data_IF_755528700118
#
_entry.id   IF_755528700118
#
_cell.length_a   1.000
_cell.length_b   1.000
_cell.length_c   1.000
_cell.angle_alpha   90.00
_cell.angle_beta   90.00
_cell.angle_gamma   90.00
#
_symmetry.space_group_name_H-M   'P 1'
#
loop_
_entity.id
_entity.type
_entity.pdbx_description
1 polymer ?
#
# COMPACT_ATOMS: atom_id res chain seq x y z
N UNK A 1 44.42 31.42 -26.97
CA UNK A 1 43.06 31.26 -27.16
C UNK A 1 42.52 31.97 -26.03
N UNK A 2 41.55 33.18 -25.76
CA UNK A 2 41.33 33.69 -24.70
C UNK A 2 39.81 33.26 -24.40
N UNK A 3 40.01 32.84 -23.28
CA UNK A 3 38.79 33.23 -22.11
C UNK A 3 36.87 32.45 -22.75
N UNK A 4 35.89 32.36 -21.99
CA UNK A 4 36.00 33.13 -20.68
C UNK A 4 34.95 32.48 -19.50
N UNK A 5 34.75 32.30 -18.87
CA UNK A 5 33.95 31.59 -17.55
C UNK A 5 32.71 32.59 -17.00
N UNK A 6 31.34 31.96 -17.27
CA UNK A 6 30.17 32.59 -16.59
C UNK A 6 29.56 32.44 -15.40
N UNK A 7 29.82 33.06 -13.87
CA UNK A 7 29.13 32.34 -13.22
C UNK A 7 28.05 33.75 -13.14
N UNK A 8 26.83 33.56 -12.40
CA UNK A 8 26.05 34.41 -12.19
C UNK A 8 25.28 34.27 -10.29
N UNK A 9 26.06 35.07 -9.53
CA UNK A 9 25.12 35.19 -8.13
C UNK A 9 24.12 36.90 -8.38
N UNK A 10 22.78 35.73 -8.01
CA UNK A 10 22.17 37.41 -7.56
C UNK A 10 21.57 37.11 -6.41
N UNK A 11 21.91 37.56 -5.97
CA UNK A 11 21.15 38.18 -3.94
C UNK A 11 20.25 39.61 -3.28
N UNK A 12 19.43 39.26 -3.02
CA UNK A 12 18.78 40.26 -1.93
C UNK A 12 18.28 41.51 -2.79
N UNK A 13 17.12 41.79 -1.98
CA UNK A 13 16.34 42.78 -1.56
C UNK A 13 15.30 42.44 -0.87
N UNK A 14 15.21 43.01 0.75
CA UNK A 14 14.15 42.80 1.42
C UNK A 14 13.71 44.20 1.95
N UNK A 15 12.66 44.32 1.99
CA UNK A 15 11.73 45.55 2.16
C UNK A 15 10.54 45.55 3.00
N UNK A 16 10.94 46.37 4.44
CA UNK A 16 10.57 46.56 5.13
C UNK A 16 9.34 47.98 5.21
N UNK A 17 7.89 47.95 5.65
CA UNK A 17 7.50 48.94 5.83
C UNK A 17 6.46 49.10 7.05
N UNK A 18 7.04 50.11 7.96
CA UNK A 18 6.69 50.39 9.31
C UNK A 18 5.84 51.55 9.02
N UNK A 19 4.83 51.92 9.80
CA UNK A 19 4.01 52.99 9.89
C UNK A 19 3.17 52.80 11.32
N UNK A 20 3.53 53.59 12.52
CA UNK A 20 3.11 53.61 13.66
C UNK A 20 1.81 54.73 13.85
N UNK A 21 0.66 55.03 14.50
CA UNK A 21 0.05 55.44 14.89
C UNK A 21 -0.90 55.51 15.94
N UNK A 22 -0.33 56.34 17.37
CA UNK A 22 -1.19 56.49 18.40
C UNK A 22 -2.54 56.91 18.22
N UNK A 23 -3.08 56.81 19.09
CA UNK A 23 -4.61 57.60 19.62
C UNK A 23 -5.17 57.33 20.14
N UNK A 24 -5.36 57.85 21.86
CA UNK A 24 -5.94 57.53 22.99
C UNK A 24 -7.05 58.21 23.14
N UNK A 25 -7.90 57.96 23.63
CA UNK A 25 -9.07 59.13 24.12
C UNK A 25 -9.92 58.40 25.16
N UNK A 26 -9.83 58.48 26.36
CA UNK A 26 -10.79 58.14 27.74
C UNK A 26 -12.24 58.48 27.66
N UNK A 27 -13.00 58.00 28.56
CA UNK A 27 -14.09 57.92 28.95
C UNK A 27 -15.02 57.18 29.82
N UNK A 28 -14.24 57.48 31.45
CA UNK A 28 -14.74 56.57 32.66
C UNK A 28 -16.14 56.78 32.79
N UNK A 29 -17.53 55.97 33.57
CA UNK A 29 -18.31 55.75 34.23
C UNK A 29 -19.38 54.60 34.73
N UNK A 30 -18.46 54.66 35.65
CA UNK A 30 -19.32 54.37 37.03
C UNK A 30 -20.95 53.18 37.34
N UNK A 31 -20.59 52.07 37.94
CA UNK A 31 -21.42 51.69 38.75
C UNK A 31 -22.08 51.80 40.17
N UNK A 32 -22.91 51.24 41.11
CA UNK A 32 -23.72 50.54 40.83
C UNK A 32 -25.36 50.74 41.33
N UNK A 33 -26.05 50.04 42.19
CA UNK A 33 -26.35 48.79 41.95
C UNK A 33 -28.27 48.63 42.01
N UNK A 34 -28.39 47.35 42.05
CA UNK A 34 -30.03 46.87 42.50
C UNK A 34 -30.76 45.58 41.93
N UNK A 35 -30.90 44.31 42.69
CA UNK A 35 -31.74 43.08 42.77
C UNK A 35 -33.21 42.87 41.72
N UNK A 36 -32.92 41.86 41.31
CA UNK A 36 -33.83 40.51 41.56
C UNK A 36 -35.12 40.80 40.48
N UNK A 37 -34.57 39.18 39.90
CA UNK A 37 -36.51 38.27 39.44
C UNK A 37 -36.84 38.91 37.80
N UNK A 38 -36.94 37.62 37.29
CA UNK A 38 -37.50 37.17 36.42
C UNK A 38 -37.70 36.57 35.02
N UNK A 39 -37.72 35.08 34.84
CA UNK A 39 -38.35 34.45 33.80
C UNK A 39 -37.44 34.06 32.70
N UNK A 40 -36.77 32.76 32.13
CA UNK A 40 -36.97 31.91 31.25
C UNK A 40 -37.08 32.54 29.96
N UNK A 41 -35.92 32.32 29.07
CA UNK A 41 -35.92 31.27 27.41
C UNK A 41 -34.70 31.02 27.34
N UNK A 42 -34.48 30.14 27.16
CA UNK A 42 -32.99 28.99 26.85
C UNK A 42 -33.15 29.20 25.41
N UNK A 43 -31.87 29.72 24.88
CA UNK A 43 -31.68 30.11 23.62
C UNK A 43 -31.08 28.56 22.88
N UNK A 44 -31.53 27.68 22.43
CA UNK A 44 -31.23 26.16 21.46
C UNK A 44 -29.63 26.59 21.28
N UNK A 45 -29.13 25.88 21.69
CA UNK A 45 -27.61 25.80 21.19
C UNK A 45 -27.71 24.78 19.77
N UNK A 46 -27.69 25.93 18.94
CA UNK A 46 -27.95 25.53 17.01
C UNK A 46 -26.18 24.84 17.04
N UNK A 47 -26.07 23.88 17.17
CA UNK A 47 -24.82 22.65 16.85
C UNK A 47 -24.30 23.23 15.53
N UNK A 48 -23.90 23.48 15.14
CA UNK A 48 -22.90 23.95 14.26
C UNK A 48 -22.48 22.71 13.66
N UNK A 49 -22.94 22.09 12.60
CA UNK A 49 -22.75 20.98 12.07
C UNK A 49 -21.20 21.44 11.42
N UNK A 50 -20.06 20.32 11.88
CA UNK A 50 -18.79 19.92 11.71
C UNK A 50 -18.85 19.24 10.27
N UNK A 51 -18.19 20.41 8.79
CA UNK A 51 -18.12 20.31 7.75
C UNK A 51 -17.15 18.38 7.63
N UNK A 52 -17.63 17.89 6.92
CA UNK A 52 -16.61 17.22 6.56
C UNK A 52 -15.51 17.45 6.12
N UNK A 53 -14.36 17.16 7.02
CA UNK A 53 -12.90 16.88 7.02
C UNK A 53 -12.34 17.15 5.49
N UNK A 54 -11.17 17.68 4.85
CA UNK A 54 -11.19 17.41 3.71
C UNK A 54 -10.38 16.97 3.71
N UNK A 55 -10.02 15.62 3.62
CA UNK A 55 -8.88 14.51 2.91
C UNK A 55 -7.80 15.37 3.19
N UNK A 56 -6.96 15.04 4.37
CA UNK A 56 -6.21 15.87 4.62
C UNK A 56 -4.44 14.53 3.96
N UNK A 57 -4.11 14.90 2.90
CA UNK A 57 -3.08 14.28 2.40
C UNK A 57 -2.64 13.79 3.27
N UNK A 58 -1.72 12.41 3.22
CA UNK A 58 -0.77 11.32 4.35
C UNK A 58 0.23 12.42 4.26
N UNK A 59 0.70 12.29 5.65
CA UNK A 59 2.00 12.12 6.46
C UNK A 59 2.52 11.14 6.35
N UNK A 60 3.94 11.26 5.96
CA UNK A 60 4.78 10.28 6.11
C UNK A 60 5.19 9.91 7.88
N UNK A 61 5.34 8.45 7.65
CA UNK A 61 5.11 7.82 8.44
C UNK A 61 6.61 8.04 9.83
N UNK A 62 7.67 8.42 8.93
CA UNK A 62 9.16 8.73 9.32
C UNK A 62 9.28 9.82 8.21
N UNK A 63 10.49 10.63 9.36
CA UNK A 63 10.81 11.91 8.76
C UNK A 63 11.80 11.00 7.28
N UNK A 64 11.23 11.73 6.08
CA UNK A 64 11.96 11.39 4.93
C UNK A 64 11.26 10.65 3.81
N UNK A 65 10.57 9.84 5.18
CA UNK A 65 9.60 8.68 3.88
C UNK A 65 8.87 8.92 3.29
N UNK A 66 8.40 8.52 2.30
CA UNK A 66 7.11 8.44 1.32
C UNK A 66 5.89 8.71 1.99
N UNK A 67 4.99 9.83 1.19
CA UNK A 67 4.11 10.48 2.40
C UNK A 67 3.13 10.19 3.04
N UNK A 68 2.53 8.80 1.95
CA UNK A 68 1.90 7.42 1.83
C UNK A 68 2.04 6.32 2.39
N UNK A 69 3.42 5.87 2.90
CA UNK A 69 4.32 4.87 3.14
C UNK A 69 3.42 4.34 4.32
N UNK A 70 3.29 2.61 4.36
CA UNK A 70 2.62 1.98 5.23
C UNK A 70 1.07 2.29 4.88
N UNK A 71 0.51 2.42 3.90
CA UNK A 71 -1.07 2.13 3.43
C UNK A 71 -0.74 1.85 2.23
N UNK A 72 -1.78 2.07 1.20
CA UNK A 72 -2.02 1.53 0.43
C UNK A 72 -0.80 1.38 -0.87
N UNK A 73 -0.59 0.78 -1.88
CA UNK A 73 0.15 0.68 -3.24
C UNK A 73 -0.41 2.01 -3.67
N UNK A 74 0.46 3.15 -4.27
CA UNK A 74 0.22 4.23 -4.96
C UNK A 74 0.09 3.97 -6.49
N UNK A 75 -1.24 4.53 -6.78
CA UNK A 75 -1.62 3.95 -8.29
C UNK A 75 -0.53 4.06 -9.11
N UNK A 76 0.44 5.06 -9.24
CA UNK A 76 1.43 5.40 -10.01
C UNK A 76 2.36 4.01 -9.77
N UNK A 77 2.46 3.34 -9.18
CA UNK A 77 3.60 2.06 -9.03
C UNK A 77 3.55 1.18 -10.20
N UNK A 78 4.85 1.23 -10.36
CA UNK A 78 4.73 0.25 -11.92
C UNK A 78 5.73 -1.48 -11.64
N UNK A 79 5.37 -2.46 -12.04
CA UNK A 79 5.68 -3.41 -11.70
C UNK A 79 7.33 -3.57 -11.75
N UNK A 80 8.29 -4.26 -10.69
CA UNK A 80 9.65 -4.41 -10.75
C UNK A 80 9.76 -5.23 -11.73
N UNK A 81 10.81 -5.85 -12.76
CA UNK A 81 10.91 -6.98 -13.51
C UNK A 81 11.20 -7.90 -12.90
N UNK A 82 10.49 -9.06 -12.93
CA UNK A 82 10.79 -10.38 -12.78
C UNK A 82 11.71 -11.54 -13.09
N UNK A 83 12.43 -12.39 -12.25
CA UNK A 83 12.69 -12.99 -12.96
C UNK A 83 12.46 -14.53 -11.75
N UNK A 84 12.99 -15.78 -12.25
CA UNK A 84 12.91 -17.15 -11.62
C UNK A 84 14.60 -17.37 -10.76
N UNK A 85 14.10 -17.39 -9.41
CA UNK A 85 15.45 -17.65 -9.22
C UNK A 85 16.14 -18.82 -9.17
N UNK A 86 17.58 -18.88 -9.51
CA UNK A 86 18.17 -19.87 -9.52
C UNK A 86 18.34 -21.21 -8.92
N UNK A 87 18.70 -20.83 -7.39
CA UNK A 87 18.74 -22.04 -6.59
C UNK A 87 17.58 -21.75 -5.53
N UNK A 88 16.57 -21.12 -6.09
CA UNK A 88 15.79 -20.49 -4.86
C UNK A 88 13.76 -21.12 -5.78
N UNK A 89 14.50 -21.21 -6.94
CA UNK A 89 13.09 -21.71 -7.88
C UNK A 89 11.84 -20.69 -7.78
N UNK A 90 12.04 -19.56 -6.90
CA UNK A 90 10.93 -18.35 -6.73
C UNK A 90 11.05 -17.14 -7.35
N UNK A 91 9.88 -16.91 -7.77
CA UNK A 91 9.67 -15.55 -8.25
C UNK A 91 10.19 -14.40 -7.45
N UNK A 92 10.92 -13.55 -8.04
CA UNK A 92 12.27 -12.56 -7.75
C UNK A 92 12.10 -11.57 -8.19
N UNK A 93 12.29 -10.29 -7.63
CA UNK A 93 12.73 -9.11 -7.78
C UNK A 93 13.57 -8.59 -7.20
N UNK A 94 14.23 -7.57 -8.22
CA UNK A 94 15.81 -6.84 -7.58
C UNK A 94 15.52 -5.43 -8.20
N UNK A 95 15.92 -4.85 -7.21
CA UNK A 95 16.18 -3.39 -7.44
C UNK A 95 17.20 -2.46 -6.89
N UNK A 96 18.00 -1.63 -7.39
CA UNK A 96 18.99 -0.37 -6.74
C UNK A 96 18.37 0.97 -7.29
N UNK A 97 18.49 1.78 -6.43
CA UNK A 97 18.33 3.15 -6.92
C UNK A 97 19.46 3.26 -7.71
N UNK A 98 18.81 5.12 -8.06
CA UNK A 98 19.57 5.80 -9.15
C UNK A 98 21.44 6.01 -8.79
N UNK A 99 21.77 6.24 -7.68
CA UNK A 99 23.05 6.35 -7.29
C UNK A 99 23.36 4.34 -6.91
N UNK A 100 22.78 3.73 -6.52
CA UNK A 100 23.19 2.11 -6.60
C UNK A 100 23.57 2.14 -4.95
N UNK A 101 23.66 3.17 -4.17
CA UNK A 101 24.14 3.09 -2.80
C UNK A 101 23.08 2.57 -2.20
N UNK A 102 21.65 1.98 -2.43
CA UNK A 102 20.24 1.36 -1.42
C UNK A 102 20.07 0.14 -2.70
N UNK A 103 19.98 -0.78 -2.09
CA UNK A 103 19.36 -2.31 -2.96
C UNK A 103 18.82 -2.70 -2.12
N UNK A 104 17.42 -3.50 -2.66
CA UNK A 104 16.29 -4.74 -2.62
C UNK A 104 16.45 -5.91 -3.44
N UNK A 105 16.23 -6.82 -2.35
CA UNK A 105 15.90 -8.14 -3.50
C UNK A 105 14.13 -8.61 -2.64
N UNK A 106 13.28 -9.02 -3.52
CA UNK A 106 12.08 -9.59 -3.46
C UNK A 106 11.95 -10.78 -3.88
N UNK A 107 10.87 -12.12 -2.84
CA UNK A 107 10.67 -12.87 -3.90
C UNK A 107 9.30 -13.45 -2.94
N UNK A 108 9.03 -14.14 -3.92
CA UNK A 108 7.77 -15.20 -3.46
C UNK A 108 8.17 -15.54 -1.54
N UNK A 109 7.14 -15.27 -0.76
CA UNK A 109 7.47 -16.16 0.47
C UNK A 109 8.10 -17.41 0.64
N UNK A 110 9.23 -17.93 0.62
CA UNK A 110 9.61 -19.31 0.98
C UNK A 110 8.80 -19.94 2.53
N UNK A 111 8.89 -21.42 2.10
CA UNK A 111 8.65 -22.24 3.60
C UNK A 111 8.60 -21.60 4.47
N UNK A 112 9.49 -20.62 4.81
CA UNK A 112 9.85 -19.75 6.21
C UNK A 112 8.86 -18.40 6.13
N UNK A 113 8.52 -18.19 5.35
CA UNK A 113 7.78 -17.14 5.27
C UNK A 113 8.54 -15.35 4.49
N UNK A 114 9.82 -16.02 4.47
CA UNK A 114 11.02 -15.22 3.94
C UNK A 114 10.61 -14.18 2.95
N UNK A 115 10.91 -13.56 2.13
CA UNK A 115 10.55 -12.46 1.26
C UNK A 115 11.22 -11.96 0.55
N UNK A 116 12.33 -11.70 1.20
CA UNK A 116 13.56 -10.84 0.64
C UNK A 116 14.27 -9.82 1.54
N UNK A 117 15.04 -8.67 1.33
CA UNK A 117 15.29 -8.15 1.87
C UNK A 117 16.02 -6.47 1.34
N UNK A 118 16.20 -5.33 2.23
CA UNK A 118 16.93 -3.67 1.84
C UNK A 118 18.19 -4.27 2.69
N UNK A 119 18.83 -3.35 2.18
CA UNK A 119 19.78 -2.79 2.45
C UNK A 119 20.46 -1.32 2.29
N UNK A 120 21.52 -0.76 2.76
CA UNK A 120 21.98 0.50 2.15
C UNK A 120 23.68 0.08 2.36
N UNK A 121 24.41 0.21 1.32
CA UNK A 121 25.85 -0.65 1.73
C UNK A 121 26.42 0.38 2.16
N UNK A 122 26.87 1.41 2.12
CA UNK A 122 27.43 2.21 3.11
C UNK A 122 27.53 1.74 4.40
N UNK A 123 26.43 1.26 5.20
CA UNK A 123 26.53 1.10 6.23
C UNK A 123 27.03 -0.24 6.65
N UNK A 124 27.48 -1.18 5.35
CA UNK A 124 28.22 -2.04 5.77
C UNK A 124 30.07 -2.03 6.33
N UNK A 125 29.79 -1.32 7.31
CA UNK A 125 31.07 -1.15 8.49
C UNK A 125 30.61 -1.46 9.77
N UNK A 126 32.30 -1.16 10.12
CA UNK A 126 32.18 -1.30 11.65
C UNK A 126 31.13 -0.47 12.46
N UNK A 127 30.96 0.82 11.70
CA UNK A 127 30.29 2.55 11.99
C UNK A 127 29.07 2.54 11.50
N UNK A 128 28.39 1.24 11.20
CA UNK A 128 27.19 1.34 11.07
C UNK A 128 26.05 2.40 12.27
N UNK A 129 25.63 2.81 11.35
CA UNK A 129 24.17 3.73 12.30
C UNK A 129 23.58 2.97 12.89
N UNK A 130 23.14 1.65 12.29
CA UNK A 130 22.27 0.73 13.08
C UNK A 130 22.74 -0.43 14.04
N UNK A 131 23.88 0.20 14.73
CA UNK A 131 24.65 -0.60 14.97
C UNK A 131 25.72 -2.00 14.74
N UNK A 132 25.96 -2.57 15.18
CA UNK A 132 26.85 -3.51 14.83
C UNK A 132 26.71 -4.73 15.08
N UNK A 133 27.22 -6.26 15.00
CA UNK A 133 27.44 -7.13 15.95
C UNK A 133 29.10 -7.62 15.96
N UNK A 134 29.12 -7.93 17.38
CA UNK A 134 30.37 -8.43 18.18
C UNK A 134 30.54 -9.90 17.23
N UNK A 135 32.06 -10.23 16.59
CA UNK A 135 32.36 -11.38 15.73
C UNK A 135 33.69 -11.40 16.43
N UNK A 136 34.34 -12.27 17.07
CA UNK A 136 35.94 -12.67 17.47
C UNK A 136 36.55 -11.34 17.06
N UNK A 137 36.80 -10.82 17.40
CA UNK A 137 37.95 -9.44 17.38
C UNK A 137 37.02 -8.52 16.17
N UNK A 138 36.03 -8.15 15.58
CA UNK A 138 35.59 -7.50 14.70
C UNK A 138 34.12 -6.96 14.86
N UNK A 139 33.85 -5.69 14.70
CA UNK A 139 32.36 -5.04 14.85
C UNK A 139 31.81 -5.43 13.52
N UNK A 140 31.03 -6.15 12.73
CA UNK A 140 30.19 -6.15 12.00
C UNK A 140 29.17 -5.09 11.52
N UNK A 141 29.29 -4.37 10.78
CA UNK A 141 27.96 -3.12 11.05
C UNK A 141 26.57 -3.67 10.49
N UNK A 142 25.68 -3.91 11.26
CA UNK A 142 24.53 -4.08 10.76
C UNK A 142 24.10 -3.27 9.34
N UNK A 143 22.68 -3.58 8.40
CA UNK A 143 23.03 -2.61 7.36
C UNK A 143 22.24 -3.58 6.18
N UNK A 144 21.20 -4.57 6.58
CA UNK A 144 19.84 -4.95 5.98
C UNK A 144 19.08 -4.92 6.49
N UNK A 145 17.95 -4.89 5.90
CA UNK A 145 16.38 -5.47 6.83
C UNK A 145 15.93 -6.45 5.98
N UNK A 146 15.64 -7.35 6.75
CA UNK A 146 15.15 -9.32 6.45
C UNK A 146 13.33 -8.69 6.03
N UNK A 147 12.97 -9.22 5.12
CA UNK A 147 11.39 -9.00 5.16
C UNK A 147 11.18 -10.69 5.06
N UNK A 148 10.27 -10.86 6.32
CA UNK A 148 9.16 -12.24 6.24
C UNK A 148 8.18 -11.81 6.94
N UNK A 149 6.98 -13.04 6.69
CA UNK A 149 5.74 -12.69 7.27
C UNK A 149 4.75 -11.09 6.51
N UNK A 150 5.40 -10.58 5.26
CA UNK A 150 5.10 -9.72 5.20
C UNK A 150 5.06 -8.15 6.26
N UNK A 151 6.20 -8.47 6.78
CA UNK A 151 6.83 -7.31 7.59
C UNK A 151 8.42 -7.33 7.48
N UNK A 152 8.66 -5.96 8.01
CA UNK A 152 10.28 -5.80 8.26
C UNK A 152 10.73 -5.72 9.43
N UNK A 153 11.79 -6.78 9.47
CA UNK A 153 12.31 -7.34 10.55
C UNK A 153 13.71 -6.39 10.97
N UNK A 154 14.32 -6.97 12.22
CA UNK A 154 15.51 -5.77 12.80
C UNK A 154 16.16 -5.99 12.03
N UNK A 155 17.32 -4.90 12.28
CA UNK A 155 18.35 -4.90 11.24
C UNK A 155 19.14 -5.92 11.50
N UNK A 156 20.29 -6.23 11.08
CA UNK A 156 20.91 -7.49 11.36
C UNK A 156 22.39 -7.22 10.29
N UNK A 157 23.68 -8.15 10.80
CA UNK A 157 24.86 -7.88 10.30
C UNK A 157 24.72 -9.41 9.18
N UNK A 158 25.43 -8.75 8.22
CA UNK A 158 25.63 -10.17 7.05
C UNK A 158 27.12 -9.88 7.00
N UNK A 159 27.93 -10.91 6.67
CA UNK A 159 29.60 -11.18 6.57
C UNK A 159 29.34 -10.99 4.78
N UNK A 160 28.76 -11.14 4.16
CA UNK A 160 28.43 -11.16 2.58
C UNK A 160 27.82 -10.25 2.65
N UNK A 161 28.45 -8.82 0.91
CA UNK A 161 27.63 -8.71 0.32
C UNK A 161 26.77 -9.28 -0.21
N UNK A 162 25.45 -8.89 -0.54
CA UNK A 162 24.12 -10.28 -1.50
C UNK A 162 24.90 -10.17 -2.54
N UNK A 163 24.76 -10.77 -3.27
CA UNK A 163 25.99 -11.43 -4.02
C UNK A 163 25.03 -9.87 -5.97
N UNK A 164 23.86 -9.82 -5.36
CA UNK A 164 23.43 -9.19 -6.01
C UNK A 164 22.98 -7.80 -6.27
N UNK A 165 23.88 -7.16 -4.66
CA UNK A 165 24.50 -5.85 -4.61
C UNK A 165 25.97 -5.35 -5.24
N UNK A 166 26.53 -6.47 -5.66
CA UNK A 166 27.50 -5.94 -6.21
C UNK A 166 27.39 -6.20 -7.99
N UNK A 167 27.45 -4.84 -8.09
CA UNK A 167 26.83 -4.88 -9.95
C UNK A 167 28.66 -4.99 -10.74
N UNK A 168 28.52 -5.42 -11.86
CA UNK A 168 27.49 -6.43 -12.13
C UNK A 168 27.69 -7.68 -11.37
N UNK A 169 26.59 -8.93 -11.54
CA UNK A 169 26.54 -9.77 -10.60
C UNK A 169 27.66 -10.66 -11.43
N UNK A 170 27.72 -11.44 -10.87
CA UNK A 170 28.85 -12.86 -11.36
C UNK A 170 28.68 -13.64 -12.10
N UNK A 171 27.21 -13.60 -12.74
CA UNK A 171 26.31 -14.19 -14.19
C UNK A 171 25.68 -13.39 -14.66
N UNK A 172 26.27 -12.05 -14.88
CA UNK A 172 25.88 -11.03 -16.14
C UNK A 172 24.17 -10.73 -15.96
N UNK A 173 23.74 -10.51 -14.59
CA UNK A 173 22.76 -10.44 -14.28
C UNK A 173 22.84 -8.99 -14.24
N UNK A 174 22.16 -7.58 -14.44
CA UNK A 174 21.98 -6.32 -13.96
C UNK A 174 20.68 -6.24 -13.23
N UNK A 175 20.92 -5.62 -12.28
CA UNK A 175 20.16 -5.28 -11.76
C UNK A 175 19.23 -4.21 -11.70
N UNK A 176 18.09 -3.89 -12.12
CA UNK A 176 17.13 -2.73 -12.54
C UNK A 176 17.20 -1.53 -11.72
N UNK A 177 17.96 -0.04 -12.20
CA UNK A 177 17.66 0.86 -11.64
C UNK A 177 16.89 1.89 -12.03
N UNK A 178 16.02 1.83 -10.15
CA UNK A 178 14.67 2.44 -9.94
C UNK A 178 15.15 3.78 -10.48
N UNK A 179 14.21 4.80 -10.75
CA UNK A 179 14.20 5.96 -11.00
C UNK A 179 13.54 6.70 -9.73
N UNK A 180 13.96 8.41 -9.33
CA UNK A 180 13.73 9.15 -8.54
C UNK A 180 12.23 9.65 -8.88
N UNK A 181 11.73 10.26 -7.96
CA UNK A 181 9.75 10.80 -7.61
C UNK A 181 9.04 9.45 -8.73
N UNK A 182 9.49 8.30 -8.62
CA UNK A 182 8.88 7.04 -9.01
C UNK A 182 8.58 5.61 -8.06
N UNK A 183 7.33 4.95 -8.15
CA UNK A 183 6.68 4.00 -7.03
C UNK A 183 6.71 2.39 -8.42
N UNK A 184 7.10 1.93 -7.31
CA UNK A 184 7.29 0.36 -8.26
C UNK A 184 6.60 -0.28 -6.94
N UNK A 185 6.40 -1.67 -7.52
CA UNK A 185 5.99 -2.75 -6.39
C UNK A 185 6.49 -4.32 -7.24
N UNK A 186 6.23 -5.20 -6.03
CA UNK A 186 6.29 -6.59 -6.10
C UNK A 186 5.80 -7.06 -4.95
N UNK A 187 4.68 -8.07 -5.48
CA UNK A 187 3.47 -8.70 -4.87
C UNK A 187 2.62 -7.26 -4.41
N UNK A 188 2.39 -7.71 -2.65
CA UNK A 188 2.47 -6.51 -2.15
C UNK A 188 3.34 -5.67 -1.35
N UNK A 189 4.56 -5.88 -1.65
CA UNK A 189 5.56 -4.76 -1.38
C UNK A 189 5.92 -3.66 -2.56
N UNK A 190 5.29 -2.05 -1.62
CA UNK A 190 5.40 -1.19 -2.52
C UNK A 190 6.71 0.02 -2.32
N UNK A 191 7.34 0.36 -3.35
CA UNK A 191 8.70 0.97 -3.15
C UNK A 191 8.22 2.43 -3.50
N UNK A 192 9.01 3.04 -2.86
CA UNK A 192 8.77 4.67 -3.36
C UNK A 192 10.23 5.15 -3.43
N UNK A 193 10.85 5.72 -4.66
CA UNK A 193 12.13 5.67 -4.66
C UNK A 193 12.45 7.76 -4.71
N UNK A 194 12.74 7.80 -4.33
CA UNK A 194 12.16 9.39 -3.66
C UNK A 194 14.27 9.96 -3.43
N UNK A 195 14.38 11.15 -3.98
CA UNK A 195 15.62 11.77 -3.91
C UNK A 195 16.43 11.95 -2.56
N UNK A 196 15.35 11.86 -1.55
CA UNK A 196 16.13 11.22 -0.60
C UNK A 196 16.03 10.49 0.29
N UNK A 197 15.54 9.58 -0.48
CA UNK A 197 16.28 7.88 -0.08
C UNK A 197 14.95 6.65 -0.73
N UNK A 198 14.96 5.89 -0.47
CA UNK A 198 13.93 4.64 -0.83
C UNK A 198 13.64 4.29 0.36
N UNK A 199 11.86 4.42 0.48
CA UNK A 199 11.02 3.74 1.19
C UNK A 199 10.55 2.40 0.67
N UNK A 200 10.09 2.01 1.43
CA UNK A 200 9.45 0.30 1.16
C UNK A 200 8.72 -0.66 2.46
N UNK A 201 7.32 -0.28 1.50
CA UNK A 201 6.47 -1.45 3.11
C UNK A 201 5.57 -2.10 2.05
N UNK A 202 5.05 -3.50 3.60
CA UNK A 202 4.04 -4.23 2.60
C UNK A 202 3.08 -3.39 3.13
N UNK A 203 1.56 -3.25 2.16
CA UNK A 203 0.87 -2.64 1.78
C UNK A 203 -0.31 -3.32 2.61
N UNK A 204 -0.34 -4.83 3.17
CA UNK A 204 -1.39 -5.18 3.36
C UNK A 204 -1.43 -5.42 5.34
N UNK A 205 0.54 -4.76 5.99
CA UNK A 205 0.41 -4.84 6.72
C UNK A 205 1.16 -3.43 7.86
N UNK A 206 1.62 -2.59 6.91
CA UNK A 206 1.51 -1.36 6.86
C UNK A 206 3.21 -1.31 7.35
N UNK A 207 3.89 -2.18 7.77
CA UNK A 207 5.10 -2.58 8.29
C UNK A 207 5.91 -2.30 6.68
N UNK A 208 6.88 -1.11 7.35
CA UNK A 208 7.90 -0.39 6.00
C UNK A 208 8.95 -0.05 6.63
N UNK A 209 10.15 0.12 5.97
CA UNK A 209 11.74 0.97 5.98
C UNK A 209 11.72 1.46 5.19
N UNK A 210 12.38 2.63 5.63
CA UNK A 210 12.80 4.11 5.37
C UNK A 210 14.07 3.84 4.85
N UNK A 211 14.42 4.37 3.79
CA UNK A 211 16.51 3.66 3.29
C UNK A 211 17.37 5.02 2.71
N UNK A 212 18.32 5.72 3.66
CA UNK A 212 18.80 6.65 2.75
C UNK A 212 20.79 6.32 3.20
N UNK A 213 21.57 7.44 2.62
CA UNK A 213 22.68 6.97 3.39
C UNK A 213 23.12 7.49 4.66
N UNK A 214 22.12 8.44 5.43
CA UNK A 214 22.26 9.14 6.58
C UNK A 214 21.65 8.47 7.67
N UNK A 215 20.43 7.91 7.03
CA UNK A 215 19.28 7.22 8.41
C UNK A 215 18.72 6.06 7.63
N UNK A 216 18.55 4.54 8.46
CA UNK A 216 17.46 4.09 8.08
C UNK A 216 16.82 3.94 9.53
N UNK A 217 15.22 3.66 8.71
CA UNK A 217 14.09 3.59 10.18
C UNK A 217 12.85 3.01 9.65
N UNK A 218 12.74 1.55 10.67
CA UNK A 218 11.43 1.36 10.68
C UNK A 218 10.11 1.82 11.04
N UNK A 219 9.04 1.46 10.23
CA UNK A 219 8.06 1.72 10.54
C UNK A 219 6.84 1.07 10.76
N UNK A 220 5.59 1.38 11.09
CA UNK A 220 4.24 0.57 10.93
C UNK A 220 3.03 1.48 10.73
N UNK A 221 3.13 1.33 9.49
CA UNK A 221 1.46 2.34 9.23
C UNK A 221 0.19 1.49 9.36
N UNK A 222 -0.54 1.79 8.80
CA UNK A 222 -2.14 1.52 9.12
C UNK A 222 -2.56 0.28 8.32
N UNK A 223 -1.84 -0.11 7.12
CA UNK A 223 -1.77 -1.38 6.44
C UNK A 223 -3.36 -1.00 6.02
N UNK A 224 -3.21 -1.53 4.46
CA UNK A 224 -4.83 -1.38 3.87
C UNK A 224 -4.42 -2.52 2.52
N UNK A 225 -5.08 -3.35 2.48
CA UNK A 225 -5.61 -4.23 1.72
C UNK A 225 -5.54 -3.61 0.37
N UNK A 226 -4.48 -3.78 -0.42
CA UNK A 226 -4.02 -2.76 -2.10
C UNK A 226 -5.27 -2.88 -3.30
N UNK A 227 -5.57 -1.21 -3.36
CA UNK A 227 -6.38 -1.34 -4.31
C UNK A 227 -5.35 -0.85 -5.35
N UNK A 228 -5.37 -1.52 -6.77
CA UNK A 228 -4.83 -1.39 -8.11
C UNK A 228 -5.28 -0.67 -9.13
N UNK A 229 -4.75 0.26 -9.57
CA UNK A 229 -4.97 1.05 -10.35
C UNK A 229 -4.11 1.99 -11.36
N UNK A 230 -4.43 1.31 -12.97
CA UNK A 230 -3.32 1.66 -13.88
C UNK A 230 -3.58 1.08 -15.18
N UNK A 231 -3.44 -0.43 -15.15
CA UNK A 231 -3.70 -1.21 -16.20
C UNK A 231 -5.70 -1.08 -16.55
N UNK A 232 -5.49 -1.43 -18.16
CA UNK A 232 -7.01 -2.08 -18.53
C UNK A 232 -7.89 -2.49 -17.34
N UNK A 233 -8.81 -1.40 -17.05
CA UNK A 233 -9.31 -2.12 -15.80
C UNK A 233 -9.87 -3.72 -15.78
N UNK A 234 -9.77 -4.21 -14.62
CA UNK A 234 -9.46 -5.43 -14.62
C UNK A 234 -11.34 -5.89 -14.28
N UNK A 235 -12.12 -6.66 -15.31
CA UNK A 235 -13.67 -6.81 -15.19
C UNK A 235 -13.66 -8.32 -14.65
N UNK A 236 -14.69 -8.76 -13.92
CA UNK A 236 -15.39 -9.48 -13.50
C UNK A 236 -15.23 -11.03 -14.56
N UNK A 237 -14.82 -11.55 -14.77
CA UNK A 237 -14.86 -12.27 -16.09
C UNK A 237 -15.75 -12.11 -17.28
N UNK A 238 -15.99 -12.80 -18.04
CA UNK A 238 -17.18 -12.41 -19.06
C UNK A 238 -18.14 -12.42 -18.71
N UNK A 239 -19.11 -11.08 -19.51
CA UNK A 239 -20.68 -11.46 -19.39
C UNK A 239 -21.66 -13.08 -19.40
N UNK A 240 -22.30 -12.63 -18.66
CA UNK A 240 -22.70 -14.20 -18.99
C UNK A 240 -24.41 -13.93 -18.72
N UNK A 241 -25.08 -15.02 -19.86
CA UNK A 241 -26.25 -15.01 -20.35
C UNK A 241 -27.12 -15.57 -18.95
N UNK A 242 -28.15 -14.08 -18.25
CA UNK A 242 -29.36 -14.07 -17.70
C UNK A 242 -28.51 -13.94 -15.94
N UNK A 243 -26.97 -13.86 -16.11
CA UNK A 243 -26.37 -12.52 -15.14
C UNK A 243 -26.55 -11.27 -14.52
N UNK A 244 -25.54 -11.37 -13.87
CA UNK A 244 -25.42 -9.78 -13.19
C UNK A 244 -24.37 -9.40 -12.81
N UNK A 245 -23.38 -8.79 -12.79
CA UNK A 245 -21.81 -8.00 -12.52
C UNK A 245 -20.97 -8.19 -13.05
N UNK A 246 -20.89 -9.56 -13.80
CA UNK A 246 -19.95 -9.87 -14.66
C UNK A 246 -19.85 -9.61 -16.00
N UNK A 247 -18.57 -8.97 -16.35
CA UNK A 247 -17.81 -8.37 -17.30
C UNK A 247 -17.47 -6.73 -17.16
N UNK A 248 -18.33 -6.40 -15.92
CA UNK A 248 -18.14 -5.04 -15.02
C UNK A 248 -16.64 -4.81 -14.17
N UNK A 249 -16.21 -3.54 -14.02
CA UNK A 249 -15.09 -3.75 -13.02
C UNK A 249 -16.09 -3.40 -11.74
N UNK A 250 -15.53 -4.07 -10.83
CA UNK A 250 -15.70 -3.73 -9.22
C UNK A 250 -17.42 -3.72 -9.39
N UNK A 251 -18.25 -4.86 -9.49
CA UNK A 251 -19.66 -4.83 -9.17
C UNK A 251 -20.00 -5.11 -8.12
N UNK A 252 -21.07 -4.05 -7.65
CA UNK A 252 -21.46 -4.26 -5.92
C UNK A 252 -22.91 -5.38 -6.25
N UNK A 253 -23.42 -6.04 -7.25
CA UNK A 253 -24.03 -7.51 -7.26
C UNK A 253 -23.75 -8.13 -7.94
N UNK A 254 -23.30 -9.37 -7.90
CA UNK A 254 -22.87 -10.43 -8.87
C UNK A 254 -24.19 -11.90 -8.84
N UNK A 255 -24.28 -11.92 -10.01
CA UNK A 255 -25.13 -13.85 -10.28
C UNK A 255 -24.57 -14.32 -11.65
N UNK A 256 -24.50 -15.65 -11.56
CA UNK A 256 -24.59 -16.03 -12.49
C UNK A 256 -25.27 -16.84 -13.44
N UNK A 257 -26.62 -16.20 -12.94
CA UNK A 257 -27.96 -16.78 -13.41
C UNK A 257 -27.85 -18.67 -13.19
N UNK A 258 -29.40 -18.75 -13.63
CA UNK A 258 -29.66 -20.12 -13.50
C UNK A 258 -30.25 -20.32 -12.46
N UNK A 259 -31.28 -20.87 -12.26
CA UNK A 259 -32.61 -21.30 -11.20
C UNK A 259 -32.33 -22.29 -10.27
N UNK A 260 -30.93 -21.98 -9.32
CA UNK A 260 -30.27 -23.28 -8.65
C UNK A 260 -28.96 -22.49 -8.03
N UNK A 261 -28.75 -21.28 -8.44
CA UNK A 261 -27.58 -20.63 -8.15
C UNK A 261 -27.67 -20.20 -6.60
N UNK A 262 -26.16 -20.88 -6.02
CA UNK A 262 -26.06 -20.34 -4.49
C UNK A 262 -24.66 -18.92 -5.59
N UNK A 263 -24.92 -18.95 -6.16
CA UNK A 263 -23.39 -18.18 -6.71
C UNK A 263 -23.87 -16.95 -6.97
N UNK A 264 -24.98 -16.14 -6.19
CA UNK A 264 -25.64 -14.29 -6.07
C UNK A 264 -24.88 -14.04 -4.83
N UNK A 265 -24.38 -13.07 -4.91
CA UNK A 265 -23.90 -12.14 -3.63
C UNK A 265 -24.11 -10.72 -4.27
N UNK A 266 -24.85 -9.43 -3.09
CA UNK A 266 -25.01 -8.43 -3.32
C UNK A 266 -24.94 -7.32 -2.19
N UNK A 267 -24.74 -6.05 -2.32
CA UNK A 267 -23.77 -5.28 -1.85
C UNK A 267 -22.81 -5.46 -1.26
N UNK A 268 -22.07 -5.72 -2.39
CA UNK A 268 -20.27 -6.26 -2.74
C UNK A 268 -19.80 -4.80 -2.34
N UNK A 269 -18.85 -4.95 -0.91
CA UNK A 269 -17.87 -3.99 -0.89
C UNK A 269 -16.65 -4.64 -1.08
N UNK A 270 -15.82 -4.32 -2.34
CA UNK A 270 -14.87 -5.02 -2.44
C UNK A 270 -13.24 -4.00 -2.27
N UNK A 271 -12.10 -4.88 -1.90
CA UNK A 271 -11.12 -4.71 -1.37
C UNK A 271 -10.40 -5.23 -2.29
N UNK A 272 -9.03 -4.60 -2.68
CA UNK A 272 -8.29 -5.09 -3.84
C UNK A 272 -8.22 -5.61 -4.89
N UNK A 273 -9.46 -4.65 -5.24
CA UNK A 273 -9.66 -4.91 -7.00
C UNK A 273 -8.59 -4.44 -8.28
N UNK A 274 -8.14 -4.95 -8.72
CA UNK A 274 -7.39 -4.41 -9.57
C UNK A 274 -5.97 -5.65 -9.59
N UNK A 275 -6.02 -6.01 -8.29
CA UNK A 275 -4.77 -6.98 -8.18
C UNK A 275 -4.25 -8.31 -8.83
N UNK A 276 -3.44 -9.45 -8.06
CA UNK A 276 -4.04 -10.61 -8.27
C UNK A 276 -4.96 -11.16 -7.56
N UNK A 277 -6.01 -10.79 -6.62
CA UNK A 277 -6.85 -10.83 -5.92
C UNK A 277 -7.51 -10.09 -5.22
N UNK A 278 -9.17 -9.80 -6.00
CA UNK A 278 -9.82 -8.90 -4.98
C UNK A 278 -10.81 -9.87 -4.54
N UNK A 279 -11.21 -9.04 -3.12
CA UNK A 279 -11.83 -9.81 -2.00
C UNK A 279 -12.91 -9.19 -1.63
N UNK A 280 -14.31 -9.48 -1.82
CA UNK A 280 -15.83 -8.54 -1.78
C UNK A 280 -16.21 -8.95 -0.80
N UNK A 281 -17.08 -8.30 0.75
CA UNK A 281 -18.35 -8.61 1.44
C UNK A 281 -19.30 -8.30 1.39
N UNK A 282 -20.38 -9.10 1.30
CA UNK A 282 -21.76 -8.58 0.84
C UNK A 282 -22.53 -9.92 1.70
N UNK A 283 -24.04 -9.74 0.86
CA UNK A 283 -25.02 -10.89 1.52
C UNK A 283 -25.46 -11.82 0.12
N UNK A 284 -24.82 -13.06 0.47
CA UNK A 284 -25.54 -13.78 -0.58
C UNK A 284 -26.49 -15.04 0.11
N UNK A 285 -26.76 -15.91 -1.14
CA UNK A 285 -27.69 -16.92 -0.70
C UNK A 285 -26.99 -18.28 0.03
N UNK A 286 -27.12 -18.71 1.29
CA UNK A 286 -26.67 -19.63 2.04
C UNK A 286 -27.37 -20.87 1.68
N UNK A 287 -26.57 -21.89 1.01
CA UNK A 287 -27.48 -23.88 0.95
C UNK A 287 -26.72 -24.56 1.56
N UNK A 288 -27.56 -24.62 2.92
CA UNK A 288 -27.16 -25.98 3.87
C UNK A 288 -26.70 -26.96 3.23
N UNK A 289 -25.39 -27.70 3.64
CA UNK A 289 -25.20 -29.51 2.89
C UNK A 289 -25.93 -30.11 3.02
N UNK A 290 -26.75 -30.16 4.38
CA UNK A 290 -27.76 -31.19 4.70
C UNK A 290 -29.42 -30.73 4.32
N UNK A 291 -29.47 -29.99 3.57
CA UNK A 291 -31.08 -29.21 2.61
C UNK A 291 -30.98 -29.56 1.56
N UNK A 292 -32.40 -30.05 1.29
CA UNK A 292 -32.40 -30.34 -0.53
C UNK A 292 -31.62 -28.75 -0.92
N UNK A 293 -31.52 -29.08 -2.23
CA UNK A 293 -31.00 -27.87 -3.27
C UNK A 293 -31.75 -26.61 -3.60
N UNK A 294 -32.86 -26.79 -3.07
CA UNK A 294 -34.21 -25.82 -3.22
C UNK A 294 -33.69 -24.89 -1.96
N UNK A 295 -33.68 -25.15 -0.60
CA UNK A 295 -33.52 -24.25 0.71
C UNK A 295 -32.02 -23.80 0.30
N UNK A 296 -32.59 -22.49 1.02
CA UNK A 296 -31.99 -21.76 0.43
C UNK A 296 -32.15 -20.02 2.13
N UNK A 297 -31.20 -20.08 2.90
CA UNK A 297 -30.81 -18.88 3.68
C UNK A 297 -30.66 -17.70 3.04
N UNK A 298 -31.46 -17.08 2.78
CA UNK A 298 -30.93 -15.61 2.26
C UNK A 298 -30.20 -14.34 2.70
N UNK A 299 -29.84 -13.59 2.53
CA UNK A 299 -29.36 -12.50 3.41
C UNK A 299 -27.84 -12.73 4.18
N UNK A 300 -27.50 -14.27 4.14
CA UNK A 300 -26.45 -14.32 4.90
C UNK A 300 -24.84 -13.45 4.73
N UNK A 301 -24.27 -12.81 5.57
CA UNK A 301 -23.03 -12.54 5.28
C UNK A 301 -21.97 -13.15 4.46
N UNK A 302 -21.36 -12.97 3.67
CA UNK A 302 -20.50 -13.93 3.04
C UNK A 302 -19.67 -13.40 2.15
N UNK A 303 -18.49 -13.86 2.00
CA UNK A 303 -17.33 -13.47 1.50
C UNK A 303 -17.37 -13.91 -0.47
N UNK A 304 -16.73 -13.28 -1.30
CA UNK A 304 -16.41 -12.98 -2.22
C UNK A 304 -15.02 -12.83 -3.06
N UNK A 305 -14.39 -13.77 -3.65
CA UNK A 305 -12.89 -13.92 -3.89
C UNK A 305 -12.71 -13.68 -5.58
N UNK A 306 -11.98 -12.84 -6.36
CA UNK A 306 -11.83 -13.35 -7.24
C UNK A 306 -10.50 -12.83 -7.70
N UNK A 307 -10.08 -13.71 -9.05
CA UNK A 307 -8.87 -13.99 -8.68
C UNK A 307 -8.37 -14.35 -10.00
N UNK A 308 -6.72 -15.02 -9.87
CA UNK A 308 -5.98 -15.34 -11.02
C UNK A 308 -6.50 -14.64 -12.55
N UNK A 309 -5.95 -13.34 -12.61
CA UNK A 309 -5.94 -12.20 -13.67
C UNK A 309 -5.60 -12.91 -14.90
N UNK A 310 -6.12 -12.76 -16.42
CA UNK A 310 -6.09 -13.01 -17.29
C UNK A 310 -6.70 -12.61 -18.31
N UNK A 311 -7.36 -13.42 -19.00
CA UNK A 311 -8.29 -12.71 -20.18
C UNK A 311 -9.36 -13.59 -20.61
N UNK A 312 -10.68 -13.01 -20.62
CA UNK A 312 -11.53 -13.12 -20.68
C UNK A 312 -12.62 -12.71 -22.09
N UNK A 313 -12.36 -13.57 -23.49
CA UNK A 313 -13.17 -12.73 -24.70
C UNK A 313 -12.07 -11.54 -25.17
N UNK A 314 -10.92 -11.48 -24.92
CA UNK A 314 -10.09 -10.34 -25.25
C UNK A 314 -10.06 -9.64 -24.47
N UNK A 315 -10.72 -9.24 -23.47
CA UNK A 315 -10.40 -8.34 -22.33
C UNK A 315 -9.59 -8.73 -21.10
N UNK A 316 -8.81 -7.75 -20.46
CA UNK A 316 -8.31 -8.19 -19.06
C UNK A 316 -9.49 -8.16 -17.73
N UNK A 317 -9.41 -9.41 -17.38
CA UNK A 317 -10.63 -9.85 -16.82
C UNK A 317 -9.87 -10.98 -15.17
N UNK A 318 -10.47 -10.96 -14.42
CA UNK A 318 -10.06 -11.96 -13.51
C UNK A 318 -11.00 -13.13 -13.89
N UNK A 319 -10.01 -14.16 -13.69
CA UNK A 319 -10.76 -15.60 -14.45
C UNK A 319 -11.27 -16.66 -13.66
N UNK A 320 -11.30 -16.60 -12.51
CA UNK A 320 -11.59 -17.54 -11.20
C UNK A 320 -12.46 -16.98 -10.37
N UNK A 321 -13.46 -17.31 -9.80
CA UNK A 321 -14.00 -17.06 -8.42
C UNK A 321 -14.84 -17.57 -7.35
N UNK A 322 -14.45 -18.02 -5.94
CA UNK A 322 -15.29 -18.07 -5.21
C UNK A 322 -16.48 -17.07 -4.40
N UNK A 323 -17.05 -17.59 -3.53
CA UNK A 323 -18.12 -17.67 -2.69
C UNK A 323 -18.15 -18.60 -1.80
N UNK A 324 -17.87 -18.15 -0.26
CA UNK A 324 -18.01 -18.51 1.10
C UNK A 324 -18.75 -18.05 2.40
N UNK A 325 -19.37 -18.51 2.99
CA UNK A 325 -19.75 -18.06 3.71
C UNK A 325 -19.01 -18.19 5.93
N UNK A 326 -18.12 -17.65 6.39
CA UNK A 326 -17.81 -17.61 7.30
C UNK A 326 -18.47 -17.92 8.34
N UNK A 327 -19.67 -17.32 8.69
CA UNK A 327 -20.79 -17.49 9.52
C UNK A 327 -21.06 -18.96 9.92
N UNK A 328 -20.81 -19.37 8.81
CA UNK A 328 -21.22 -21.32 8.58
C UNK A 328 -20.41 -22.18 8.78
N UNK A 329 -19.17 -21.70 8.81
CA UNK A 329 -17.73 -22.48 8.88
C UNK A 329 -17.27 -22.88 7.33
N UNK A 330 -17.70 -21.94 6.89
CA UNK A 330 -17.07 -21.83 4.71
C UNK A 330 -15.72 -21.55 5.36
N UNK A 331 -14.87 -21.59 4.26
CA UNK A 331 -13.19 -21.30 3.92
C UNK A 331 -13.46 -20.58 2.30
N UNK A 332 -12.47 -19.64 2.45
CA UNK A 332 -11.79 -19.35 0.71
C UNK A 332 -11.27 -20.59 0.56
N UNK A 333 -11.55 -21.44 -0.89
CA UNK A 333 -10.96 -22.46 -1.64
C UNK A 333 -10.85 -22.32 -2.72
N UNK A 334 -9.47 -22.28 -3.58
CA UNK A 334 -9.21 -21.62 -4.79
C UNK A 334 -9.70 -23.18 -5.79
N UNK A 335 -9.39 -24.32 -4.95
CA UNK A 335 -9.73 -25.92 -5.63
C UNK A 335 -10.82 -26.04 -6.24
N UNK A 336 -12.00 -25.02 -5.56
CA UNK A 336 -13.30 -25.40 -5.84
C UNK A 336 -13.81 -24.50 -6.49
N UNK A 337 -12.85 -23.18 -7.24
CA UNK A 337 -13.33 -21.55 -7.68
C UNK A 337 -14.19 -21.78 -8.85
N UNK A 338 -15.07 -21.24 -9.32
CA UNK A 338 -15.59 -21.20 -10.54
C UNK A 338 -14.99 -20.64 -11.54
N UNK A 339 -14.68 -21.50 -12.73
CA UNK A 339 -14.44 -20.56 -13.92
C UNK A 339 -15.60 -19.48 -14.25
N UNK A 340 -14.89 -17.99 -14.77
CA UNK A 340 -16.15 -16.98 -15.03
C UNK A 340 -15.60 -16.65 -16.71
N UNK A 341 -14.60 -17.05 -17.30
CA UNK A 341 -14.37 -17.12 -18.35
C UNK A 341 -15.60 -17.32 -19.71
N UNK A 342 -15.96 -18.30 -19.13
CA UNK A 342 -16.90 -19.35 -20.39
C UNK A 342 -17.94 -18.63 -19.86
N UNK A 343 -18.98 -18.25 -20.68
CA UNK A 343 -20.53 -18.06 -20.63
C UNK A 343 -21.11 -19.61 -20.27
N UNK A 344 -21.84 -19.27 -19.12
CA UNK A 344 -22.66 -20.82 -19.10
C UNK A 344 -24.22 -20.68 -19.23
#
# INVERSE_FOLDING_TARGET
MIAAIIVAIVAATIVACTSSGSGSGDGSGTAPPGASSGQASTPARSSVASAPSASRAPAPPVEGAYAGAGGPRPATAEPLPTYVGRYTHLRSAHLLTPTGGIGCDFNEPDANGKQGQCGVTSFNTSNSPLGCVNRVGTCKGKWLFGFADNRVGEPYDSSGTTGWMNQPASDGYQVPRVQYGHQYYFDDWAIASEFNGLTVWNTTTGSGVFLSKQKSERFEGPGTSAPTAGGEAIALGAPQSGGAGYGSVEPRDIDLGGASSTSQMKNITWTDWGSDRATGTGIGNYQPPDKSGIYRESGVAGNVVAFDPGTCGGKRAYTKIAYFFPSKGERFDAANAIDICTSR
#
